data_IF_961328038386
#
_entry.id   IF_961328038386
#
_cell.length_a   1.000
_cell.length_b   1.000
_cell.length_c   1.000
_cell.angle_alpha   90.00
_cell.angle_beta   90.00
_cell.angle_gamma   90.00
#
_symmetry.space_group_name_H-M   'P 1'
#
loop_
_entity.id
_entity.type
_entity.pdbx_description
1 polymer ?
#
# COMPACT_ATOMS: atom_id res chain seq x y z
N UNK A 1 -21.64 -24.42 -1.10
CA UNK A 1 -20.92 -23.50 -0.16
C UNK A 1 -19.35 -24.00 -0.74
N UNK A 2 -18.86 -25.24 -0.29
CA UNK A 2 -17.80 -25.59 -0.78
C UNK A 2 -16.81 -24.99 -1.74
N UNK A 3 -18.24 -25.49 -3.29
CA UNK A 3 -17.56 -24.68 -4.27
C UNK A 3 -17.47 -23.31 -4.49
N UNK A 4 -18.55 -22.60 -3.47
CA UNK A 4 -18.36 -21.29 -3.65
C UNK A 4 -16.78 -20.43 -2.66
N UNK A 5 -16.50 -21.19 -1.68
CA UNK A 5 -15.56 -21.42 -1.14
C UNK A 5 -14.06 -21.43 -2.01
N UNK A 6 -13.84 -22.05 -2.64
CA UNK A 6 -12.76 -22.28 -3.47
C UNK A 6 -12.59 -21.19 -4.23
N UNK A 7 -14.23 -20.78 -4.95
CA UNK A 7 -13.66 -19.35 -5.86
C UNK A 7 -13.42 -18.30 -5.24
N UNK A 8 -13.97 -18.15 -4.36
CA UNK A 8 -13.21 -17.14 -3.13
C UNK A 8 -12.16 -17.15 -2.86
N UNK A 9 -11.64 -18.10 -2.05
CA UNK A 9 -10.25 -18.90 -2.09
C UNK A 9 -8.94 -18.06 -3.34
N UNK A 10 -9.68 -18.69 -4.56
CA UNK A 10 -9.03 -18.30 -6.17
C UNK A 10 -8.67 -17.00 -5.96
N UNK A 11 -9.43 -16.13 -5.76
CA UNK A 11 -9.97 -14.57 -5.68
C UNK A 11 -8.92 -13.88 -5.14
N UNK A 12 -8.99 -14.42 -3.52
CA UNK A 12 -8.30 -14.20 -2.46
C UNK A 12 -6.18 -14.25 -3.34
N UNK A 13 -6.10 -15.34 -3.13
CA UNK A 13 -4.65 -16.03 -4.46
C UNK A 13 -4.26 -14.78 -4.85
N UNK A 14 -5.71 -14.65 -6.40
CA UNK A 14 -5.38 -13.79 -7.44
C UNK A 14 -4.59 -12.78 -7.24
N UNK A 15 -5.58 -11.88 -5.82
CA UNK A 15 -5.25 -10.45 -5.46
C UNK A 15 -4.05 -10.43 -4.56
N UNK A 16 -3.65 -11.37 -3.81
CA UNK A 16 -2.19 -11.53 -3.30
C UNK A 16 -0.80 -11.12 -4.43
N UNK A 17 -1.34 -12.21 -5.83
CA UNK A 17 -0.19 -12.31 -6.53
C UNK A 17 0.08 -10.99 -7.29
N UNK A 18 -1.20 -10.52 -7.52
CA UNK A 18 -1.24 -8.98 -7.75
C UNK A 18 -0.34 -7.78 -7.04
N UNK A 19 -0.98 -7.79 -5.82
CA UNK A 19 0.19 -6.89 -5.17
C UNK A 19 1.32 -7.15 -5.21
N UNK A 20 2.21 -8.65 -4.74
CA UNK A 20 3.37 -8.87 -5.16
C UNK A 20 3.64 -8.52 -6.24
N UNK A 21 3.14 -8.46 -7.47
CA UNK A 21 3.34 -8.15 -8.74
C UNK A 21 3.89 -6.85 -8.73
N UNK A 22 3.61 -6.05 -7.94
CA UNK A 22 4.27 -4.43 -7.62
C UNK A 22 5.52 -4.28 -7.61
N UNK A 23 5.99 -3.43 -9.18
CA UNK A 23 7.43 -3.80 -9.26
C UNK A 23 8.03 -2.25 -8.54
N UNK A 24 9.29 -2.10 -8.58
CA UNK A 24 10.28 -0.81 -7.82
C UNK A 24 9.70 0.37 -8.78
N UNK A 25 8.82 0.63 -10.08
CA UNK A 25 8.42 1.63 -10.18
C UNK A 25 7.16 2.34 -9.83
N UNK A 26 6.58 1.52 -9.08
CA UNK A 26 5.47 1.72 -8.04
C UNK A 26 5.94 2.40 -7.23
N UNK A 27 6.86 1.59 -6.48
CA UNK A 27 7.34 1.90 -5.12
C UNK A 27 8.17 3.22 -5.07
N UNK A 28 8.47 3.88 -6.42
CA UNK A 28 9.19 5.43 -6.44
C UNK A 28 8.02 6.47 -6.68
N UNK A 29 7.45 5.74 -7.19
CA UNK A 29 5.82 6.67 -7.50
C UNK A 29 5.41 7.09 -6.27
N UNK A 30 5.58 6.39 -5.86
CA UNK A 30 4.71 5.66 -4.26
C UNK A 30 5.32 7.16 -2.92
N UNK A 31 6.84 6.57 -3.25
CA UNK A 31 8.06 7.42 -2.28
C UNK A 31 7.71 9.01 -2.86
N UNK A 32 7.58 9.23 -4.30
CA UNK A 32 8.09 10.52 -4.70
C UNK A 32 6.92 11.45 -4.43
N UNK A 33 5.50 10.82 -4.47
CA UNK A 33 4.19 11.50 -4.32
C UNK A 33 4.11 11.59 -2.43
N UNK A 34 4.54 10.85 -1.62
CA UNK A 34 4.79 11.22 -0.43
C UNK A 34 5.34 11.66 0.05
N UNK A 35 6.69 12.26 -0.51
CA UNK A 35 7.11 13.38 -0.49
C UNK A 35 6.70 14.89 -0.30
N UNK A 36 5.89 14.43 -1.62
CA UNK A 36 5.48 15.81 -2.30
C UNK A 36 3.97 16.35 -1.40
N UNK A 37 3.33 15.62 -0.79
CA UNK A 37 2.11 15.67 -0.17
C UNK A 37 2.83 16.37 0.92
N UNK A 38 3.97 15.46 1.90
CA UNK A 38 4.25 15.74 3.21
C UNK A 38 5.09 17.12 2.86
N UNK A 39 5.67 17.52 1.34
CA UNK A 39 6.27 18.76 1.75
C UNK A 39 5.05 19.73 1.49
N UNK A 40 4.13 19.85 0.47
CA UNK A 40 2.62 20.71 0.57
C UNK A 40 2.18 20.59 1.81
N UNK A 41 2.15 19.76 2.78
CA UNK A 41 1.75 19.90 4.24
C UNK A 41 2.63 20.65 5.38
N UNK A 42 3.96 20.48 4.82
CA UNK A 42 5.16 21.60 6.12
C UNK A 42 5.00 22.71 5.43
N UNK A 43 4.96 22.82 4.28
CA UNK A 43 4.34 24.55 3.69
C UNK A 43 3.30 24.95 3.86
N UNK A 44 2.55 24.33 5.01
CA UNK A 44 1.32 24.55 5.81
C UNK A 44 -0.27 25.13 3.91
N UNK A 45 0.08 24.46 2.74
CA UNK A 45 -0.15 24.25 1.95
C UNK A 45 -2.18 23.08 2.39
N UNK A 46 -2.29 23.25 1.52
CA UNK A 46 -3.72 22.11 1.48
C UNK A 46 -3.46 21.23 0.23
N UNK A 47 -4.15 19.85 0.85
CA UNK A 47 -4.27 18.45 0.34
C UNK A 47 -5.72 18.48 -0.46
N UNK A 48 -5.94 18.80 -1.52
CA UNK A 48 -7.48 18.77 -2.07
C UNK A 48 -7.48 16.91 -2.86
N UNK A 49 -8.80 16.74 -2.25
CA UNK A 49 -8.71 15.26 -2.84
C UNK A 49 -10.42 14.67 -4.17
N UNK A 50 -10.15 14.27 -4.90
CA UNK A 50 -11.05 14.17 -5.69
C UNK A 50 -11.63 12.56 -6.61
N UNK A 51 -12.29 12.29 -6.68
CA UNK A 51 -12.51 11.04 -7.36
C UNK A 51 -13.95 10.55 -7.90
N UNK A 52 -14.60 9.96 -8.36
CA UNK A 52 -16.18 9.43 -8.65
C UNK A 52 -16.44 7.76 -7.60
N UNK A 53 -17.31 7.64 -7.37
CA UNK A 53 -17.44 6.46 -6.86
C UNK A 53 -16.70 5.64 -5.57
N UNK A 54 -16.55 4.65 -6.25
CA UNK A 54 -15.35 3.90 -5.58
C UNK A 54 -13.69 4.92 -5.01
N UNK A 55 -13.82 5.68 -6.09
CA UNK A 55 -12.74 6.46 -5.65
C UNK A 55 -12.68 7.96 -5.12
N UNK A 56 -14.26 7.76 -4.82
CA UNK A 56 -14.70 8.72 -3.76
C UNK A 56 -13.98 8.54 -2.49
N UNK A 57 -14.45 7.36 -2.31
CA UNK A 57 -14.31 6.95 -0.69
C UNK A 57 -12.97 6.96 -0.26
N UNK A 58 -12.03 6.37 -1.69
CA UNK A 58 -10.49 6.43 -1.06
C UNK A 58 -10.01 8.08 -0.93
N UNK A 59 -10.71 8.74 -1.67
CA UNK A 59 -10.50 10.37 -1.43
C UNK A 59 -10.84 10.76 -0.15
N UNK A 60 -12.05 10.38 0.52
CA UNK A 60 -12.95 10.40 1.67
C UNK A 60 -11.71 9.69 3.00
N UNK A 61 -11.34 8.44 2.99
CA UNK A 61 -9.86 7.67 3.53
C UNK A 61 -8.82 8.43 3.64
N UNK A 62 -8.33 9.04 2.39
CA UNK A 62 -6.57 9.67 2.33
C UNK A 62 -6.95 11.08 3.50
N UNK A 63 -7.98 11.86 3.26
CA UNK A 63 -8.13 12.77 3.74
C UNK A 63 -8.42 12.41 5.42
N UNK A 64 -9.31 11.13 5.57
CA UNK A 64 -9.36 11.14 7.14
C UNK A 64 -8.23 10.89 7.98
N UNK A 65 -6.79 9.94 7.27
CA UNK A 65 -5.81 9.30 7.61
C UNK A 65 -4.85 10.83 7.80
N UNK A 66 -4.79 12.06 7.08
CA UNK A 66 -4.33 12.90 6.90
C UNK A 66 -4.96 14.20 8.07
N UNK A 67 -6.11 14.66 8.26
CA UNK A 67 -7.15 15.34 9.07
C UNK A 67 -6.44 14.63 10.05
N UNK A 68 -7.04 13.49 10.68
CA UNK A 68 -7.21 12.66 12.06
C UNK A 68 -5.53 12.31 12.21
N UNK A 69 -5.59 11.14 12.52
CA UNK A 69 -4.38 10.29 12.40
C UNK A 69 -4.25 8.94 11.85
N UNK A 70 -2.46 9.00 11.15
CA UNK A 70 -2.60 7.46 10.67
C UNK A 70 -2.33 6.48 11.47
N UNK A 71 -0.48 6.26 12.08
CA UNK A 71 -0.20 5.46 13.02
C UNK A 71 -0.06 6.24 14.31
N UNK A 72 1.14 7.05 14.19
CA UNK A 72 1.30 8.13 15.14
C UNK A 72 0.55 9.20 15.66
N UNK A 73 0.24 9.71 16.49
CA UNK A 73 -0.55 10.85 17.00
C UNK A 73 -0.10 11.85 16.94
N UNK A 74 -0.56 13.08 16.16
CA UNK A 74 -0.06 14.09 15.72
C UNK A 74 -1.12 15.14 15.89
N UNK A 75 -1.13 16.52 15.57
CA UNK A 75 -1.68 16.88 15.03
C UNK A 75 -2.39 16.94 13.54
N UNK A 76 -3.73 17.36 13.35
CA UNK A 76 -4.64 17.06 11.91
C UNK A 76 -3.33 18.21 10.75
N UNK A 77 -3.64 17.70 9.88
CA UNK A 77 -3.00 18.52 8.79
C UNK A 77 -3.70 18.97 8.03
N UNK A 78 -3.81 19.74 6.85
CA UNK A 78 -4.92 20.49 5.83
C UNK A 78 -5.05 19.14 4.76
N UNK A 79 -6.10 19.06 5.02
CA UNK A 79 -6.78 18.38 3.96
C UNK A 79 -8.39 18.03 3.83
N UNK A 80 -8.50 17.92 2.49
CA UNK A 80 -10.56 18.38 2.13
C UNK A 80 -10.78 17.93 0.96
N UNK A 81 -11.15 16.55 1.48
CA UNK A 81 -12.00 15.25 0.48
C UNK A 81 -13.75 16.38 -0.90
N UNK A 82 -13.12 17.07 -1.93
CA UNK A 82 -14.32 17.72 -2.62
C UNK A 82 -15.44 16.75 -2.60
N UNK A 83 -15.83 15.50 -2.56
CA UNK A 83 -16.70 14.38 -2.71
C UNK A 83 -17.39 14.50 -1.27
N UNK A 84 -16.62 15.07 -0.27
CA UNK A 84 -17.84 14.90 0.81
C UNK A 84 -18.87 15.63 1.44
N UNK A 85 -18.82 17.08 0.71
CA UNK A 85 -19.90 17.92 0.83
C UNK A 85 -20.98 17.86 -0.83
N UNK A 86 -21.87 16.93 0.09
CA UNK A 86 -23.26 16.44 -0.42
C UNK A 86 -23.67 18.02 -1.17
N UNK A 87 -24.10 18.54 -0.07
CA UNK A 87 -24.85 19.87 -0.52
C UNK A 87 -23.78 20.66 -1.88
N UNK A 88 -22.35 20.77 -1.45
CA UNK A 88 -21.97 22.00 -2.40
C UNK A 88 -21.58 20.82 -3.51
N UNK A 89 -21.68 19.70 -3.79
CA UNK A 89 -21.40 19.11 -4.96
C UNK A 89 -23.06 18.75 -5.62
N UNK A 90 -24.05 18.89 -4.90
CA UNK A 90 -25.50 18.80 -6.02
C UNK A 90 -25.47 20.02 -6.15
N UNK A 91 -25.29 21.16 -5.42
CA UNK A 91 -25.29 22.31 -6.15
C UNK A 91 -24.71 22.84 -7.12
N UNK A 92 -23.36 22.45 -7.71
CA UNK A 92 -22.92 22.65 -8.56
C UNK A 92 -23.24 21.91 -9.38
N UNK A 93 -23.40 20.74 -9.58
CA UNK A 93 -24.39 19.84 -10.57
C UNK A 93 -25.01 19.91 -10.84
N UNK A 94 -26.41 21.05 -10.13
CA UNK A 94 -27.26 21.47 -10.82
C UNK A 94 -27.21 22.81 -11.03
N UNK A 95 -26.62 23.61 -10.83
CA UNK A 95 -26.33 25.08 -11.59
C UNK A 95 -25.16 25.37 -12.94
N UNK A 96 -24.16 23.86 -12.86
CA UNK A 96 -23.22 24.44 -14.17
C UNK A 96 -22.53 22.74 -14.53
N UNK A 97 -23.15 21.86 -13.99
CA UNK A 97 -22.82 20.10 -14.63
C UNK A 97 -22.10 19.49 -13.35
N UNK A 98 -22.45 18.03 -14.06
CA UNK A 98 -21.48 17.59 -12.91
C UNK A 98 -19.81 17.21 -13.62
N UNK A 99 -19.79 18.19 -14.19
CA UNK A 99 -18.61 18.28 -15.09
C UNK A 99 -17.40 19.20 -14.26
N UNK A 100 -18.53 19.84 -13.51
CA UNK A 100 -17.65 20.91 -12.64
C UNK A 100 -17.39 21.01 -11.25
N UNK A 101 -18.15 20.02 -10.98
CA UNK A 101 -18.32 19.44 -9.49
C UNK A 101 -16.98 19.90 -8.61
N UNK A 102 -16.00 19.37 -9.10
CA UNK A 102 -14.66 18.95 -8.49
C UNK A 102 -13.83 20.88 -8.91
N UNK A 103 -13.64 20.87 -9.96
CA UNK A 103 -13.31 22.31 -10.51
C UNK A 103 -13.49 23.53 -10.43
N UNK A 104 -15.30 24.16 -9.65
CA UNK A 104 -15.86 24.77 -9.01
C UNK A 104 -15.00 24.91 -7.16
N UNK A 105 -14.84 23.77 -7.12
CA UNK A 105 -14.40 23.64 -5.97
C UNK A 105 -13.07 24.08 -5.58
N UNK A 106 -12.08 23.51 -6.40
CA UNK A 106 -10.55 23.91 -6.60
C UNK A 106 -10.57 25.04 -6.95
N UNK A 107 -11.30 25.71 -7.97
CA UNK A 107 -10.58 27.42 -7.88
C UNK A 107 -11.06 28.02 -6.97
N UNK A 108 -12.41 27.67 -5.95
CA UNK A 108 -12.54 27.99 -4.89
C UNK A 108 -11.26 28.40 -3.90
N UNK A 109 -10.83 26.90 -3.59
CA UNK A 109 -9.97 26.77 -2.93
C UNK A 109 -8.80 26.71 -2.68
N UNK A 110 -8.24 26.21 -3.82
CA UNK A 110 -7.02 26.28 -4.07
C UNK A 110 -6.13 27.24 -4.11
N UNK A 111 -4.39 27.51 -3.96
CA UNK A 111 -3.69 28.23 -3.92
C UNK A 111 -2.55 28.33 -4.54
N UNK A 112 -1.41 28.90 -5.08
CA UNK A 112 -0.39 28.27 -5.60
C UNK A 112 0.30 27.43 -4.51
N UNK A 113 0.83 26.50 -5.20
CA UNK A 113 1.56 25.75 -4.02
C UNK A 113 1.10 24.70 -3.71
N UNK A 114 -0.14 24.83 -3.41
CA UNK A 114 -1.04 23.32 -2.96
C UNK A 114 -0.97 22.27 -3.77
N UNK A 115 -1.77 21.24 -3.40
CA UNK A 115 -1.63 20.09 -4.09
C UNK A 115 -3.57 19.19 -4.11
N UNK A 116 -3.55 18.44 -5.15
CA UNK A 116 -4.68 18.00 -5.66
C UNK A 116 -4.25 16.70 -5.85
N UNK A 117 -5.14 16.11 -5.76
CA UNK A 117 -4.73 14.17 -5.70
C UNK A 117 -6.04 13.73 -6.18
N UNK A 118 -5.64 13.24 -7.06
CA UNK A 118 -7.20 12.46 -8.41
C UNK A 118 -7.36 11.01 -8.49
N UNK A 119 -7.85 10.42 -7.46
CA UNK A 119 -8.18 8.84 -8.20
C UNK A 119 -8.87 8.89 -9.05
N UNK A 120 -8.72 7.86 -10.05
CA UNK A 120 -9.15 7.63 -10.89
C UNK A 120 -8.81 6.02 -11.64
N UNK A 121 -9.73 5.25 -11.76
CA UNK A 121 -9.95 3.54 -12.58
C UNK A 121 -9.64 3.91 -13.52
N UNK A 122 -9.91 4.48 -14.78
CA UNK A 122 -10.37 5.18 -16.21
C UNK A 122 -9.33 6.19 -16.97
N UNK A 123 -9.40 6.68 -15.89
CA UNK A 123 -8.03 8.16 -16.49
C UNK A 123 -8.95 9.20 -17.37
N UNK A 124 -9.94 9.22 -17.85
CA UNK A 124 -11.26 9.89 -18.52
C UNK A 124 -12.45 10.47 -18.52
N UNK A 125 -12.38 10.66 -17.00
CA UNK A 125 -13.93 11.32 -16.26
C UNK A 125 -13.26 12.53 -16.58
N UNK A 126 -14.66 13.37 -16.92
CA UNK A 126 -14.57 14.95 -17.48
C UNK A 126 -13.93 16.08 -16.56
N UNK A 127 -15.02 15.09 -15.44
CA UNK A 127 -15.07 16.10 -13.91
C UNK A 127 -13.27 16.16 -13.54
N UNK A 128 -12.92 15.24 -13.70
CA UNK A 128 -11.20 15.01 -12.95
C UNK A 128 -10.50 15.83 -13.54
N UNK A 129 -10.63 15.69 -15.36
CA UNK A 129 -9.52 16.59 -16.05
C UNK A 129 -9.79 18.12 -16.09
N UNK A 130 -11.22 18.44 -15.24
CA UNK A 130 -11.82 20.05 -15.38
C UNK A 130 -11.19 20.43 -14.15
N UNK A 131 -11.24 18.93 -13.05
CA UNK A 131 -10.23 19.52 -11.90
C UNK A 131 -8.97 19.58 -11.97
N UNK A 132 -8.14 18.99 -13.27
CA UNK A 132 -6.82 19.19 -13.14
C UNK A 132 -6.57 20.44 -14.08
N UNK A 133 -7.29 20.76 -14.81
CA UNK A 133 -7.34 22.47 -15.72
C UNK A 133 -7.25 23.59 -15.03
N UNK A 134 -8.42 23.29 -13.54
CA UNK A 134 -8.91 24.29 -12.53
C UNK A 134 -7.50 24.48 -12.10
N UNK A 135 -6.88 23.42 -11.10
CA UNK A 135 -5.85 23.37 -10.75
C UNK A 135 -4.73 24.08 -11.14
N UNK A 136 -4.17 23.55 -12.50
CA UNK A 136 -2.99 24.44 -13.28
C UNK A 136 -3.50 25.85 -13.57
N UNK A 137 -4.59 26.34 -13.67
CA UNK A 137 -5.00 27.26 -13.71
C UNK A 137 -4.91 28.52 -12.22
N UNK A 138 -4.75 27.53 -11.42
CA UNK A 138 -4.34 28.25 -9.80
C UNK A 138 -3.11 27.57 -9.12
N UNK A 139 -2.38 27.50 -10.14
CA UNK A 139 -0.89 27.50 -9.74
C UNK A 139 -0.57 26.17 -8.62
N UNK A 140 -1.29 24.93 -8.61
CA UNK A 140 -1.74 23.54 -7.72
C UNK A 140 -0.59 22.36 -8.48
N UNK A 141 -0.13 21.85 -7.56
CA UNK A 141 0.72 20.77 -8.08
C UNK A 141 -0.50 19.86 -8.21
N UNK A 142 -0.16 18.55 -9.00
CA UNK A 142 -1.65 18.07 -9.58
C UNK A 142 -0.83 16.29 -9.41
N UNK A 143 -1.43 15.33 -8.67
CA UNK A 143 -1.09 13.98 -8.29
C UNK A 143 -1.89 13.39 -9.19
N UNK A 144 -1.75 12.62 -9.45
CA UNK A 144 -3.12 11.31 -10.66
C UNK A 144 -2.61 9.86 -9.80
N UNK A 145 -3.48 9.54 -9.35
CA UNK A 145 -3.78 7.73 -8.42
C UNK A 145 -4.28 6.98 -9.86
N UNK A 146 -3.84 6.58 -10.39
CA UNK A 146 -4.13 6.24 -11.85
C UNK A 146 -4.35 4.28 -11.97
N UNK A 147 -5.03 3.60 -13.20
CA UNK A 147 -4.50 2.51 -13.32
C UNK A 147 -3.93 2.24 -14.88
N UNK A 148 -3.36 1.59 -15.31
CA UNK A 148 -2.20 1.65 -16.43
C UNK A 148 -1.01 3.13 -16.91
N UNK A 149 -1.46 3.76 -18.08
CA UNK A 149 -1.06 4.58 -18.28
C UNK A 149 -1.84 5.88 -17.94
N UNK A 150 -2.86 5.79 -17.12
CA UNK A 150 -3.96 7.33 -16.37
C UNK A 150 -4.59 7.76 -17.39
N UNK A 151 -4.66 7.05 -19.01
CA UNK A 151 -6.06 7.72 -19.90
C UNK A 151 -5.42 9.02 -19.92
N UNK A 152 -6.20 9.95 -20.62
CA UNK A 152 -6.11 11.54 -20.60
C UNK A 152 -5.70 12.45 -19.20
N UNK A 153 -6.11 11.58 -18.04
CA UNK A 153 -5.94 12.58 -16.82
C UNK A 153 -4.43 12.25 -16.56
N UNK A 154 -3.36 11.20 -16.87
CA UNK A 154 -2.47 11.17 -16.79
C UNK A 154 -1.22 12.05 -17.82
N UNK A 155 -2.07 12.56 -18.95
CA UNK A 155 -1.17 13.61 -19.68
C UNK A 155 -1.46 15.46 -18.92
N UNK A 156 -2.28 15.39 -18.04
CA UNK A 156 -2.42 16.11 -16.90
C UNK A 156 -1.78 16.35 -15.91
N UNK A 157 -1.50 15.43 -15.62
CA UNK A 157 -0.32 15.33 -13.70
C UNK A 157 0.37 15.94 -13.42
N UNK A 158 1.23 16.67 -12.48
CA UNK A 158 2.57 16.88 -12.50
C UNK A 158 3.29 15.39 -12.16
N UNK A 159 2.86 14.75 -11.36
CA UNK A 159 3.19 13.63 -10.85
C UNK A 159 2.03 11.97 -10.81
N UNK A 160 2.49 10.50 -11.12
CA UNK A 160 1.76 9.90 -11.30
C UNK A 160 2.19 8.28 -10.22
N UNK A 161 0.86 7.95 -9.86
CA UNK A 161 1.45 6.62 -9.24
C UNK A 161 0.26 5.81 -9.95
N UNK A 162 1.33 4.82 -10.62
CA UNK A 162 0.25 3.68 -12.14
C UNK A 162 0.05 2.27 -11.33
N UNK A 163 -0.66 1.86 -10.57
CA UNK A 163 -1.31 0.90 -10.60
C UNK A 163 -1.45 0.00 -11.61
N UNK A 164 -1.42 -1.37 -11.80
CA UNK A 164 -1.72 -1.91 -12.31
C UNK A 164 -2.97 -1.90 -13.27
N UNK A 165 -3.22 -2.52 -14.35
CA UNK A 165 -4.70 -2.48 -15.49
C UNK A 165 -5.32 -3.86 -14.83
N UNK A 166 -6.84 -3.73 -14.70
CA UNK A 166 -7.33 -4.82 -13.83
C UNK A 166 -8.82 -4.46 -14.11
N UNK A 167 -9.76 -5.42 -13.43
CA UNK A 167 -11.01 -4.54 -12.85
C UNK A 167 -11.32 -3.64 -11.88
N UNK A 168 -12.10 -2.21 -12.66
CA UNK A 168 -12.06 -1.54 -11.40
C UNK A 168 -12.20 -2.02 -9.80
N UNK A 169 -12.51 -3.19 -9.67
CA UNK A 169 -12.48 -3.61 -8.15
C UNK A 169 -11.31 -3.82 -8.20
N UNK A 170 -10.31 -4.45 -8.39
CA UNK A 170 -8.90 -5.09 -8.19
C UNK A 170 -7.98 -3.56 -8.25
N UNK A 171 -8.48 -2.50 -9.26
CA UNK A 171 -7.84 -0.96 -9.32
C UNK A 171 -8.09 -0.61 -7.58
N UNK A 172 -9.33 -0.25 -7.56
CA UNK A 172 -9.51 0.61 -5.90
C UNK A 172 -8.97 -0.30 -4.84
N UNK A 173 -8.75 -1.70 -4.48
CA UNK A 173 -7.98 -2.23 -3.97
C UNK A 173 -6.78 -1.80 -3.85
N UNK A 174 -5.95 -1.71 -5.18
CA UNK A 174 -4.66 -1.37 -5.18
C UNK A 174 -4.65 0.02 -4.75
N UNK A 175 -5.30 0.95 -5.35
CA UNK A 175 -5.36 2.34 -4.54
C UNK A 175 -5.62 2.43 -2.99
N UNK A 176 -6.00 1.33 -2.79
CA UNK A 176 -6.34 1.02 -1.35
C UNK A 176 -4.60 1.13 -0.50
N UNK A 177 -4.25 0.25 -1.06
CA UNK A 177 -2.64 -0.15 -0.76
C UNK A 177 -1.75 0.94 -0.60
N UNK A 178 -1.75 1.65 -2.20
CA UNK A 178 -1.19 2.68 -2.60
C UNK A 178 -1.20 4.15 -1.45
N UNK A 179 -2.62 4.26 -0.90
CA UNK A 179 -3.11 5.18 -0.07
C UNK A 179 -2.34 5.14 1.38
N UNK A 180 -2.29 3.60 2.04
CA UNK A 180 -1.99 3.56 3.24
C UNK A 180 -0.38 3.78 2.99
N UNK A 181 0.49 3.81 2.26
CA UNK A 181 1.89 3.58 1.82
C UNK A 181 2.01 4.93 1.97
N UNK A 182 1.58 5.91 0.95
CA UNK A 182 1.59 7.55 0.93
C UNK A 182 1.47 8.12 2.81
N UNK A 183 0.45 7.17 3.25
CA UNK A 183 0.29 7.73 4.50
C UNK A 183 1.49 7.25 5.50
N UNK A 184 2.26 6.54 5.17
CA UNK A 184 3.63 5.72 5.94
C UNK A 184 4.69 6.76 5.68
N UNK A 185 4.97 6.96 4.34
CA UNK A 185 5.92 8.06 3.76
C UNK A 185 5.48 9.45 3.96
N UNK A 186 4.06 10.16 4.39
CA UNK A 186 4.17 11.33 5.05
C UNK A 186 4.41 11.58 6.11
N UNK A 187 3.97 10.18 7.35
CA UNK A 187 4.21 10.06 8.76
C UNK A 187 5.71 9.93 9.25
N UNK A 188 6.61 9.43 8.23
CA UNK A 188 8.02 9.03 8.28
C UNK A 188 8.90 10.29 8.03
N UNK A 189 8.22 11.18 6.99
CA UNK A 189 9.12 12.61 6.83
C UNK A 189 8.52 13.96 7.47
N UNK A 190 7.74 14.28 7.91
CA UNK A 190 6.83 15.08 8.58
C UNK A 190 7.00 14.64 10.40
N UNK A 191 7.37 13.13 10.76
CA UNK A 191 7.79 13.39 12.20
C UNK A 191 9.22 12.73 12.31
N UNK A 192 10.17 12.87 11.11
CA UNK A 192 11.34 12.17 11.33
C UNK A 192 11.19 10.40 11.92
N UNK A 193 10.26 10.32 11.71
CA UNK A 193 10.41 8.56 12.54
C UNK A 193 10.83 7.53 10.94
N UNK A 194 11.46 6.58 11.45
CA UNK A 194 11.73 5.75 10.35
C UNK A 194 10.57 5.03 9.76
N UNK A 195 10.22 4.62 8.42
CA UNK A 195 9.30 3.76 8.42
C UNK A 195 8.90 2.27 8.97
N UNK A 196 7.82 2.09 9.03
CA UNK A 196 8.01 1.00 9.99
C UNK A 196 8.27 -0.42 9.54
N UNK A 197 8.92 -1.20 10.27
CA UNK A 197 9.07 -3.05 9.61
C UNK A 197 8.47 -3.35 8.58
N UNK A 198 8.68 -3.95 7.47
CA UNK A 198 8.24 -4.89 6.79
C UNK A 198 7.96 -5.96 7.48
N UNK A 199 6.32 -5.85 7.85
CA UNK A 199 5.56 -6.82 8.46
C UNK A 199 5.35 -8.11 7.21
N UNK A 200 6.02 -8.78 7.92
CA UNK A 200 5.86 -10.34 7.06
C UNK A 200 5.22 -11.64 8.26
N UNK A 201 4.21 -11.83 7.76
CA UNK A 201 3.79 -13.23 8.71
C UNK A 201 3.83 -14.44 7.67
N UNK A 202 4.11 -15.52 8.37
CA UNK A 202 3.55 -16.95 7.69
C UNK A 202 5.02 -16.76 6.82
N UNK A 203 4.71 -18.10 5.89
CA UNK A 203 5.77 -18.75 5.04
C UNK A 203 5.30 -18.55 3.75
N UNK A 204 7.29 -17.81 3.58
CA UNK A 204 7.11 -17.02 2.18
C UNK A 204 8.40 -18.13 1.44
N UNK A 205 8.14 -17.57 0.22
CA UNK A 205 8.83 -17.73 -1.46
C UNK A 205 10.42 -17.67 -0.84
N UNK A 206 11.39 -18.47 -1.16
CA UNK A 206 13.19 -17.21 -1.23
C UNK A 206 13.14 -16.13 -2.14
N UNK A 207 12.54 -16.05 -3.12
CA UNK A 207 12.01 -14.81 -3.55
C UNK A 207 11.82 -13.44 -2.44
N UNK A 208 10.56 -13.38 -2.53
CA UNK A 208 9.67 -13.04 -1.22
C UNK A 208 10.84 -12.90 -0.32
N UNK A 209 11.86 -13.33 0.58
CA UNK A 209 12.56 -13.36 1.56
C UNK A 209 13.75 -12.49 1.17
N UNK A 210 14.04 -12.49 -0.05
CA UNK A 210 14.93 -11.94 -0.28
C UNK A 210 15.06 -10.38 -0.65
N UNK A 211 13.99 -10.17 -0.85
CA UNK A 211 12.40 -9.12 -1.20
C UNK A 211 12.85 -8.33 0.25
N UNK A 212 12.19 -9.11 1.10
CA UNK A 212 12.37 -8.94 2.33
C UNK A 212 13.83 -7.93 3.42
N UNK A 213 14.44 -9.25 2.97
CA UNK A 213 16.01 -8.76 3.61
C UNK A 213 16.19 -7.72 3.00
N UNK A 214 16.28 -7.44 1.48
CA UNK A 214 16.27 -5.79 1.13
C UNK A 214 16.03 -4.85 1.71
N UNK A 215 14.90 -5.04 1.53
CA UNK A 215 14.17 -3.79 2.65
C UNK A 215 14.20 -3.35 3.81
N UNK A 216 14.73 -4.46 4.85
CA UNK A 216 14.73 -4.45 6.08
C UNK A 216 16.83 -3.82 6.29
N UNK A 217 17.58 -4.29 5.16
CA UNK A 217 18.81 -4.31 5.22
C UNK A 217 18.48 -2.69 4.58
N UNK A 218 17.80 -1.66 4.17
CA UNK A 218 17.85 -0.69 3.74
C UNK A 218 17.37 0.71 5.07
N UNK A 219 16.68 -0.01 5.96
CA UNK A 219 16.14 -0.15 7.44
C UNK A 219 16.97 0.06 8.29
N UNK A 220 17.95 -0.59 8.25
CA UNK A 220 19.12 -0.89 9.28
C UNK A 220 18.66 -2.08 10.46
N UNK A 221 17.59 -3.46 10.37
CA UNK A 221 17.01 -4.13 10.49
C UNK A 221 18.16 -5.06 10.94
N UNK A 222 18.40 -5.56 11.81
CA UNK A 222 19.51 -7.09 12.07
C UNK A 222 18.54 -7.97 11.50
N UNK A 223 18.97 -8.85 11.07
CA UNK A 223 18.37 -10.48 10.83
C UNK A 223 19.33 -11.74 11.24
N UNK A 224 18.40 -12.19 11.74
CA UNK A 224 18.94 -13.41 12.31
C UNK A 224 18.94 -14.70 11.21
N UNK A 225 19.23 -15.53 10.94
CA UNK A 225 19.02 -16.82 10.26
C UNK A 225 19.34 -17.95 11.00
N UNK A 226 18.63 -18.92 10.51
CA UNK A 226 18.58 -20.46 11.01
C UNK A 226 18.22 -21.36 9.85
N UNK A 227 18.37 -22.60 10.19
CA UNK A 227 17.45 -23.15 8.88
C UNK A 227 18.03 -24.79 9.99
N UNK A 228 17.02 -25.81 9.27
CA UNK A 228 16.77 -26.74 9.80
C UNK A 228 15.55 -27.74 9.14
N UNK A 229 15.74 -29.46 9.72
CA UNK A 229 14.71 -29.65 9.04
C UNK A 229 13.47 -29.53 9.75
N UNK A 230 13.44 -29.83 11.20
CA UNK A 230 12.21 -29.47 12.38
C UNK A 230 10.67 -30.32 12.10
N UNK A 231 11.46 -31.52 12.17
CA UNK A 231 10.54 -33.09 11.37
C UNK A 231 9.44 -32.90 12.45
N UNK A 232 9.87 -32.77 13.94
CA UNK A 232 9.52 -32.99 15.14
C UNK A 232 10.01 -31.84 16.00
N UNK A 233 9.21 -31.16 16.15
CA UNK A 233 9.42 -29.85 16.95
C UNK A 233 9.33 -30.02 18.67
N UNK A 234 10.69 -30.21 19.48
CA UNK A 234 11.14 -30.05 20.98
C UNK A 234 11.56 -29.16 20.92
N UNK A 235 11.50 -28.73 22.40
CA UNK A 235 12.12 -27.95 23.38
C UNK A 235 13.38 -26.85 22.69
N UNK A 236 14.20 -28.10 22.12
CA UNK A 236 15.35 -27.48 21.59
C UNK A 236 15.31 -26.79 20.59
N UNK A 237 14.74 -27.05 19.84
CA UNK A 237 14.34 -26.19 18.66
C UNK A 237 13.56 -24.87 19.32
N UNK A 238 12.50 -24.83 20.08
CA UNK A 238 12.23 -23.52 20.33
C UNK A 238 12.97 -22.41 21.25
N UNK A 239 14.14 -23.38 21.75
CA UNK A 239 15.11 -22.41 22.57
C UNK A 239 16.33 -21.87 21.06
N UNK A 240 16.44 -22.92 20.51
CA UNK A 240 17.66 -22.49 19.24
C UNK A 240 16.59 -20.93 18.73
N UNK A 241 15.28 -21.06 18.43
CA UNK A 241 14.61 -20.07 17.98
C UNK A 241 14.39 -18.55 18.31
N UNK A 242 14.36 -18.95 19.53
CA UNK A 242 13.94 -17.39 20.65
C UNK A 242 15.62 -17.34 20.77
N UNK A 243 16.67 -17.79 20.90
CA UNK A 243 18.03 -17.49 21.26
C UNK A 243 18.11 -16.97 19.57
N UNK A 244 17.55 -16.88 18.41
CA UNK A 244 18.08 -16.35 17.44
C UNK A 244 17.27 -15.33 17.25
N UNK A 245 16.18 -15.16 17.15
CA UNK A 245 15.37 -14.01 17.80
C UNK A 245 15.65 -13.12 18.43
N UNK A 246 16.06 -13.47 19.73
CA UNK A 246 16.51 -12.27 20.73
C UNK A 246 18.05 -11.78 20.82
N UNK A 247 18.92 -12.37 19.49
CA UNK A 247 20.06 -11.80 18.63
C UNK A 247 19.42 -10.90 17.77
N UNK A 248 18.45 -10.38 17.16
CA UNK A 248 18.45 -9.77 15.97
C UNK A 248 17.16 -9.32 15.97
N UNK A 249 16.34 -8.27 15.15
CA UNK A 249 15.23 -7.59 14.98
C UNK A 249 14.47 -8.12 14.12
N UNK A 250 14.92 -9.27 13.28
CA UNK A 250 14.06 -10.01 12.87
C UNK A 250 14.90 -11.70 12.44
N UNK A 251 13.81 -12.49 12.26
CA UNK A 251 14.00 -14.06 12.80
C UNK A 251 13.57 -14.46 10.86
N UNK A 252 14.61 -15.30 10.32
CA UNK A 252 14.36 -16.33 9.19
C UNK A 252 14.52 -17.54 9.35
N UNK A 253 13.74 -18.33 9.01
CA UNK A 253 13.75 -20.12 8.90
C UNK A 253 14.00 -20.21 8.01
N UNK A 254 14.85 -20.88 7.41
CA UNK A 254 15.38 -22.00 6.47
C UNK A 254 14.92 -23.43 6.41
N UNK A 255 13.68 -23.67 5.71
CA UNK A 255 12.78 -25.16 6.04
C UNK A 255 13.62 -25.91 4.98
N UNK A 256 13.83 -27.10 5.59
CA UNK A 256 14.35 -28.39 4.72
C UNK A 256 12.97 -28.78 3.41
N UNK A 257 13.37 -28.97 2.32
CA UNK A 257 12.18 -29.80 1.77
C UNK A 257 12.34 -31.34 2.39
N UNK A 258 10.79 -31.86 2.00
CA UNK A 258 10.80 -33.35 2.15
C UNK A 258 11.89 -34.45 1.50
N UNK A 259 12.15 -34.03 0.22
CA UNK A 259 13.03 -34.63 -0.36
C UNK A 259 14.50 -34.30 0.34
N UNK A 260 14.92 -33.53 0.91
CA UNK A 260 16.30 -32.83 1.56
C UNK A 260 16.33 -33.63 2.78
N UNK A 261 15.02 -33.57 3.42
CA UNK A 261 15.02 -34.62 4.94
C UNK A 261 15.45 -36.14 4.31
N UNK A 262 14.75 -36.49 3.18
CA UNK A 262 14.76 -38.53 3.17
C UNK A 262 16.19 -38.40 3.29
N UNK A 263 17.05 -37.75 1.95
CA UNK A 263 18.99 -37.70 1.49
C UNK A 263 19.03 -37.19 2.90
N UNK A 264 19.00 -36.64 4.20
CA UNK A 264 19.91 -36.16 5.24
C UNK A 264 19.69 -37.55 6.20
N UNK A 265 18.49 -37.83 6.30
CA UNK A 265 17.81 -38.90 7.37
C UNK A 265 17.16 -39.99 7.63
N UNK A 266 17.19 -40.02 5.66
CA UNK A 266 16.85 -41.73 5.13
C UNK A 266 15.38 -41.52 4.94
N UNK A 267 14.82 -42.50 4.15
CA UNK A 267 13.52 -43.06 3.71
C UNK A 267 12.27 -43.13 4.55
N UNK A 268 12.62 -43.36 6.00
CA UNK A 268 11.43 -42.70 6.72
C UNK A 268 11.64 -41.96 7.31
N UNK A 269 12.16 -40.41 6.79
CA UNK A 269 11.93 -38.90 7.31
C UNK A 269 11.43 -38.18 6.02
N UNK A 270 10.59 -37.11 6.62
CA UNK A 270 10.54 -36.58 7.72
C UNK A 270 8.56 -37.51 8.18
N UNK A 271 8.61 -37.36 9.42
CA UNK A 271 7.16 -37.83 9.55
C UNK A 271 6.07 -36.95 9.56
N UNK A 272 6.28 -35.61 9.50
CA UNK A 272 5.61 -34.51 9.70
C UNK A 272 5.71 -33.79 8.24
N UNK A 273 4.98 -33.92 6.92
CA UNK A 273 5.31 -33.03 5.90
C UNK A 273 5.70 -32.00 5.71
N UNK A 274 6.46 -31.26 4.55
CA UNK A 274 6.90 -29.92 4.47
C UNK A 274 6.05 -28.36 4.88
N UNK A 275 4.75 -28.81 4.12
CA UNK A 275 3.88 -27.74 4.46
C UNK A 275 3.24 -27.96 5.74
N UNK A 276 3.15 -28.92 6.68
CA UNK A 276 2.55 -29.09 7.87
C UNK A 276 4.02 -28.23 9.21
N UNK A 277 4.83 -28.73 8.38
CA UNK A 277 6.81 -28.31 9.55
C UNK A 277 6.64 -26.52 9.05
N UNK A 278 6.12 -26.40 8.01
CA UNK A 278 6.22 -24.82 7.59
C UNK A 278 5.03 -23.53 8.64
N UNK A 279 3.91 -24.68 8.31
CA UNK A 279 2.59 -23.76 9.39
C UNK A 279 2.78 -23.95 10.93
N UNK A 280 3.59 -25.15 11.19
CA UNK A 280 3.98 -24.93 12.69
C UNK A 280 5.11 -24.15 13.22
N UNK A 281 5.86 -23.56 12.35
CA UNK A 281 6.90 -22.69 12.34
C UNK A 281 6.40 -21.69 12.16
N UNK A 282 5.54 -21.18 11.67
CA UNK A 282 4.79 -20.31 11.39
C UNK A 282 3.76 -19.65 12.42
N UNK A 283 3.43 -20.56 13.00
CA UNK A 283 2.62 -20.64 14.33
C UNK A 283 3.72 -19.58 15.59
N UNK A 284 4.99 -19.74 15.54
CA UNK A 284 5.53 -19.80 16.88
C UNK A 284 5.83 -18.26 16.99
N UNK A 285 5.67 -17.23 17.85
CA UNK A 285 6.34 -16.34 18.18
C UNK A 285 7.25 -15.80 18.09
N UNK A 286 7.79 -16.72 17.89
CA UNK A 286 9.40 -16.33 17.76
C UNK A 286 10.24 -16.17 16.11
N UNK A 287 9.36 -16.89 15.20
CA UNK A 287 9.59 -16.70 13.71
C UNK A 287 8.74 -15.90 12.97
#
# INVERSE_FOLDING_TARGET
MEDMALVIEGRLRARARRSAAAGSLLAMEVAQAGLLIATTLADAGIVLTAGNGGSATQCEHLVSEVVGRFRSDRPGMRAIALTAGSATTTAIGNDYGFDQVFSHQVRALGRPGDLVVLFTTSGNSVNLLEAAHAARSVEMNILGIVAGDGGRLGQECDNLIRVGAGSTAAIQEDHLTVLHLLCEVVESELLGIALGPIEVDGVVTIDEAIDCRRGWAAQGVQVAWTNGCFDLLHQGHLATLKYARGSADALIVGLNTDSSVRRLKGDGRPIVPEAERAELLASLSSV
#
